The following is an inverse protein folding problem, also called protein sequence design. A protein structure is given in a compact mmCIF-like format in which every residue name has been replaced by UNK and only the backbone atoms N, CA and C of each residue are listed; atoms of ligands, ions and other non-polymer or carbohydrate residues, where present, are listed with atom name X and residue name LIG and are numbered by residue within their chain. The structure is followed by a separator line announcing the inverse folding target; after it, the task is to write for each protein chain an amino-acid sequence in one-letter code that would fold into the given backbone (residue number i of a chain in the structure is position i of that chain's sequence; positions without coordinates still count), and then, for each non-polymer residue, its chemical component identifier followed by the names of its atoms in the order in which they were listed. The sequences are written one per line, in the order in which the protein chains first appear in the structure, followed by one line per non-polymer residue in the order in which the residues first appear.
data_IF_443053511302
#
_entry.id   IF_443053511302
#
_cell.length_a   1.000
_cell.length_b   1.000
_cell.length_c   1.000
_cell.angle_alpha   90.00
_cell.angle_beta   90.00
_cell.angle_gamma   90.00
#
_symmetry.space_group_name_H-M   'P 1'
#
loop_
_entity.id
_entity.type
_entity.pdbx_description
1 polymer ?
#
# COMPACT_ATOMS: atom_id res chain seq x y z
N UNK A 1 -54.22 -29.55 27.63
CA UNK A 1 -52.82 -29.72 25.95
C UNK A 1 -52.44 -27.67 26.83
N UNK A 2 -53.07 -26.80 26.04
CA UNK A 2 -52.38 -25.48 25.84
C UNK A 2 -51.02 -25.00 27.09
N UNK A 3 -51.36 -25.47 28.02
CA UNK A 3 -50.88 -25.30 29.63
C UNK A 3 -49.51 -25.93 29.31
N UNK A 4 -49.10 -27.41 29.21
CA UNK A 4 -48.47 -28.34 28.73
C UNK A 4 -47.50 -27.36 27.99
N UNK A 5 -48.23 -26.66 26.47
CA UNK A 5 -47.35 -26.06 25.37
C UNK A 5 -46.25 -25.35 25.95
N UNK A 6 -47.44 -24.30 26.90
CA UNK A 6 -46.48 -23.21 27.59
C UNK A 6 -45.83 -23.33 28.73
N UNK A 7 -45.78 -24.60 29.11
CA UNK A 7 -44.21 -25.01 29.99
C UNK A 7 -43.53 -25.84 29.03
N UNK A 8 -43.54 -26.15 28.43
CA UNK A 8 -42.56 -26.88 27.25
C UNK A 8 -41.66 -25.78 26.32
N UNK A 9 -42.08 -24.95 25.78
CA UNK A 9 -41.80 -23.92 25.30
C UNK A 9 -40.55 -22.95 26.26
N UNK A 10 -40.90 -22.55 27.63
CA UNK A 10 -40.57 -22.34 28.22
C UNK A 10 -39.45 -22.85 28.93
N UNK A 11 -39.22 -23.57 29.04
CA UNK A 11 -38.29 -24.99 29.68
C UNK A 11 -37.05 -25.32 28.62
N UNK A 12 -37.60 -25.05 27.04
CA UNK A 12 -36.56 -24.87 26.09
C UNK A 12 -35.80 -23.32 25.94
N UNK A 13 -36.16 -22.19 26.16
CA UNK A 13 -35.21 -21.31 26.51
C UNK A 13 -34.32 -21.34 27.58
N UNK A 14 -34.31 -22.32 28.54
CA UNK A 14 -33.24 -21.99 29.37
C UNK A 14 -32.31 -22.72 29.19
N UNK A 15 -31.79 -24.15 27.56
CA UNK A 15 -30.74 -24.40 27.14
C UNK A 15 -30.27 -23.55 25.83
N UNK A 16 -30.44 -22.40 25.72
CA UNK A 16 -29.94 -21.38 24.64
C UNK A 16 -28.79 -21.02 25.31
N UNK A 17 -28.10 -21.74 25.36
CA UNK A 17 -26.12 -21.42 25.93
C UNK A 17 -26.06 -20.40 25.28
N UNK A 18 -25.56 -18.98 25.21
CA UNK A 18 -25.11 -18.04 24.01
C UNK A 18 -23.76 -18.39 23.38
N UNK A 19 -24.00 -18.39 22.86
CA UNK A 19 -21.82 -18.77 21.91
C UNK A 19 -20.82 -18.33 22.41
N UNK A 20 -20.12 -18.92 22.54
CA UNK A 20 -18.82 -18.38 23.05
C UNK A 20 -18.59 -17.28 22.81
N UNK A 21 -18.61 -16.46 23.88
CA UNK A 21 -18.53 -14.75 23.39
C UNK A 21 -16.71 -14.62 23.82
N UNK A 22 -16.69 -13.77 22.64
CA UNK A 22 -15.56 -13.45 21.66
C UNK A 22 -14.70 -12.68 23.26
N UNK A 23 -13.68 -13.40 24.17
CA UNK A 23 -12.87 -12.99 25.06
C UNK A 23 -11.75 -12.54 24.40
N UNK A 24 -10.82 -11.54 25.20
CA UNK A 24 -9.31 -10.84 24.76
C UNK A 24 -8.41 -12.51 24.45
N UNK A 25 -8.65 -13.38 25.01
CA UNK A 25 -7.67 -14.67 24.96
C UNK A 25 -8.31 -15.68 23.80
N UNK A 26 -9.34 -15.70 23.29
CA UNK A 26 -9.70 -16.11 22.16
C UNK A 26 -9.50 -15.53 20.98
N UNK A 27 -9.19 -14.17 20.56
CA UNK A 27 -8.67 -12.91 19.94
C UNK A 27 -7.49 -12.87 19.74
N UNK A 28 -6.43 -13.49 21.03
CA UNK A 28 -4.97 -13.70 21.28
C UNK A 28 -4.88 -14.82 20.02
N UNK A 29 -5.78 -16.16 20.28
CA UNK A 29 -5.38 -17.40 19.69
C UNK A 29 -5.84 -17.53 18.37
N UNK A 30 -6.68 -16.44 17.43
CA UNK A 30 -7.29 -16.45 16.05
C UNK A 30 -6.07 -16.01 15.22
N UNK A 31 -5.55 -17.05 14.30
CA UNK A 31 -4.63 -16.40 13.02
C UNK A 31 -5.01 -15.71 12.28
N UNK A 32 -4.16 -14.76 12.34
CA UNK A 32 -4.73 -13.41 11.61
C UNK A 32 -4.47 -13.59 9.79
N UNK A 33 -5.32 -13.97 8.67
CA UNK A 33 -5.20 -14.44 7.50
C UNK A 33 -5.02 -12.96 6.39
N UNK A 34 -3.93 -12.84 5.63
CA UNK A 34 -3.38 -12.12 5.00
C UNK A 34 -3.22 -12.58 3.67
N UNK A 35 -3.80 -12.07 2.08
CA UNK A 35 -4.00 -12.61 0.80
C UNK A 35 -2.01 -11.80 0.48
N UNK A 36 -1.31 -13.04 -0.15
CA UNK A 36 -0.20 -12.34 -0.54
C UNK A 36 -0.18 -12.11 -2.35
N UNK A 37 -1.46 -12.74 -3.02
CA UNK A 37 -1.63 -12.99 -4.47
C UNK A 37 -1.69 -13.94 -4.95
N UNK A 38 -1.79 -14.45 -6.44
CA UNK A 38 -1.62 -15.75 -7.44
C UNK A 38 -0.60 -15.76 -7.69
N UNK A 39 -0.27 -17.26 -7.51
CA UNK A 39 1.60 -17.74 -8.48
C UNK A 39 1.34 -17.17 -9.91
N UNK A 40 2.67 -16.68 -10.36
CA UNK A 40 3.01 -16.15 -11.64
C UNK A 40 1.98 -17.40 -12.38
N UNK A 41 2.18 -18.31 -12.52
CA UNK A 41 1.25 -19.57 -13.37
C UNK A 41 -0.24 -19.83 -13.58
N UNK A 42 -0.51 -18.90 -12.31
CA UNK A 42 -2.28 -18.74 -12.21
C UNK A 42 -2.61 -19.62 -11.35
N UNK A 43 -2.08 -20.94 -10.79
CA UNK A 43 -2.58 -22.13 -10.24
C UNK A 43 -3.10 -22.04 -8.80
N UNK A 44 -2.17 -21.04 -8.08
CA UNK A 44 -2.42 -21.31 -6.92
C UNK A 44 -2.72 -19.37 -6.42
N UNK A 45 -3.99 -19.59 -4.84
CA UNK A 45 -3.70 -18.21 -4.59
C UNK A 45 -2.92 -18.15 -3.24
N UNK A 46 -1.79 -17.69 -3.16
CA UNK A 46 -0.68 -17.65 -1.73
C UNK A 46 -1.77 -16.17 -0.80
N UNK A 47 -1.58 -17.17 0.36
CA UNK A 47 -1.63 -16.69 1.35
C UNK A 47 -0.68 -16.70 3.20
N UNK A 48 -0.81 -15.73 3.76
CA UNK A 48 -0.11 -15.79 5.21
C UNK A 48 -1.13 -15.69 6.31
N UNK A 49 -1.08 -16.92 7.51
CA UNK A 49 -1.34 -17.17 8.32
C UNK A 49 -0.21 -16.59 9.76
N UNK A 50 -0.77 -15.60 10.59
CA UNK A 50 -0.16 -14.74 11.31
C UNK A 50 -0.74 -15.01 12.86
N UNK A 51 -0.13 -16.09 13.58
CA UNK A 51 -0.94 -16.38 14.84
C UNK A 51 -0.03 -16.04 15.63
N UNK A 52 -0.74 -15.08 16.76
CA UNK A 52 -0.04 -14.14 18.17
C UNK A 52 0.42 -15.26 19.29
N UNK A 53 2.09 -15.03 19.59
CA UNK A 53 2.20 -15.80 20.74
C UNK A 53 2.08 -14.69 21.99
N UNK A 54 1.75 -14.44 22.90
CA UNK A 54 1.12 -13.51 23.61
C UNK A 54 2.54 -14.00 25.04
N UNK A 55 3.28 -15.15 25.26
CA UNK A 55 3.97 -15.72 26.13
C UNK A 55 5.47 -14.90 25.08
N UNK A 56 5.75 -15.05 24.30
CA UNK A 56 7.32 -14.06 23.50
C UNK A 56 7.11 -12.89 23.36
N UNK A 57 5.60 -12.36 23.24
CA UNK A 57 5.21 -10.81 23.04
C UNK A 57 5.23 -11.02 21.33
N UNK A 58 5.31 -12.03 20.49
CA UNK A 58 5.45 -12.28 18.90
C UNK A 58 4.54 -12.80 18.39
N UNK A 59 4.44 -12.96 16.86
CA UNK A 59 3.57 -13.88 16.08
C UNK A 59 4.75 -14.35 15.48
N UNK A 60 3.96 -15.79 15.23
CA UNK A 60 4.20 -16.67 14.10
C UNK A 60 3.48 -17.10 12.96
N UNK A 61 4.41 -16.51 11.69
CA UNK A 61 3.95 -16.33 10.48
C UNK A 61 3.85 -17.53 9.58
N UNK A 62 3.15 -18.47 9.15
CA UNK A 62 3.25 -19.21 7.72
C UNK A 62 2.37 -18.71 7.13
N UNK A 63 2.86 -19.93 5.73
CA UNK A 63 2.58 -19.31 4.25
C UNK A 63 2.34 -20.37 3.55
N UNK A 64 1.11 -20.52 2.82
CA UNK A 64 0.14 -21.50 2.32
C UNK A 64 0.15 -20.75 1.03
N UNK A 65 0.29 -21.68 0.25
CA UNK A 65 -0.53 -21.80 -1.15
C UNK A 65 -1.81 -22.89 -1.56
N UNK A 66 -2.82 -22.31 -1.88
CA UNK A 66 -3.92 -23.00 -1.93
C UNK A 66 -4.79 -22.93 -3.50
N UNK A 67 -4.54 -24.29 -4.51
CA UNK A 67 -5.11 -24.25 -5.67
C UNK A 67 -6.36 -23.74 -6.16
N UNK A 68 -6.11 -22.66 -7.59
CA UNK A 68 -7.18 -21.97 -7.54
C UNK A 68 -8.71 -22.98 -8.18
N UNK A 69 -8.07 -23.80 -8.43
CA UNK A 69 -9.24 -25.38 -8.67
C UNK A 69 -10.32 -25.53 -7.38
N UNK A 70 -9.79 -25.20 -6.24
CA UNK A 70 -10.08 -26.03 -4.88
C UNK A 70 -8.88 -26.70 -4.03
N UNK A 71 -9.19 -27.60 -2.70
CA UNK A 71 -8.17 -28.06 -2.23
C UNK A 71 -7.74 -27.90 -1.25
N UNK A 72 -6.52 -28.95 -0.61
CA UNK A 72 -6.18 -28.28 0.76
C UNK A 72 -5.22 -27.59 0.46
N UNK A 73 -4.98 -26.28 1.25
CA UNK A 73 -3.53 -25.45 1.51
C UNK A 73 -2.41 -26.09 2.04
N UNK A 74 -1.47 -26.01 1.15
CA UNK A 74 0.18 -26.49 0.86
C UNK A 74 0.68 -25.53 1.63
N UNK A 75 1.40 -25.98 2.43
CA UNK A 75 3.08 -24.73 3.19
C UNK A 75 3.76 -24.78 2.54
N UNK A 76 4.15 -23.26 2.31
CA UNK A 76 5.27 -22.66 1.05
C UNK A 76 5.85 -22.03 2.25
N UNK A 77 7.48 -22.35 1.82
CA UNK A 77 8.65 -21.41 2.64
C UNK A 77 9.01 -20.39 1.41
N UNK A 78 9.05 -20.28 0.64
CA UNK A 78 9.11 -19.07 -0.11
C UNK A 78 8.22 -18.48 -1.16
N UNK A 79 7.14 -17.89 -0.67
CA UNK A 79 5.76 -17.39 -1.24
C UNK A 79 6.39 -16.62 -3.00
N UNK A 80 7.52 -15.33 -2.02
CA UNK A 80 7.46 -14.49 -2.75
C UNK A 80 8.23 -15.02 -4.50
N UNK A 81 8.90 -15.84 -4.26
CA UNK A 81 9.31 -16.60 -5.44
C UNK A 81 8.65 -17.46 -6.69
N UNK A 82 7.19 -17.66 -6.22
CA UNK A 82 5.81 -18.01 -6.89
C UNK A 82 4.89 -16.99 -7.16
N UNK A 83 5.17 -16.05 -6.75
CA UNK A 83 4.18 -14.61 -7.39
C UNK A 83 4.95 -13.80 -8.37
N UNK A 84 4.12 -13.27 -8.91
CA UNK A 84 4.75 -12.51 -10.60
C UNK A 84 5.12 -11.30 -9.49
N UNK A 85 5.83 -11.20 -10.17
CA UNK A 85 6.82 -9.08 -9.45
C UNK A 85 5.51 -8.12 -10.79
N UNK A 86 5.03 -7.90 -10.15
CA UNK A 86 3.60 -7.19 -11.00
C UNK A 86 5.00 -5.36 -11.12
N UNK A 87 6.12 -5.41 -10.46
CA UNK A 87 6.79 -4.29 -10.84
C UNK A 87 7.72 -4.22 -11.73
N UNK A 88 8.30 -5.67 -12.24
CA UNK A 88 8.57 -5.76 -13.74
C UNK A 88 7.90 -5.47 -14.42
N UNK A 89 8.62 -4.25 -15.36
CA UNK A 89 7.65 -4.75 -16.95
C UNK A 89 7.21 -5.45 -17.57
N UNK A 90 6.27 -5.38 -18.94
CA UNK A 90 5.69 -6.10 -19.23
C UNK A 90 6.42 -7.15 -20.49
N UNK A 91 7.76 -6.17 -20.62
CA UNK A 91 8.37 -6.82 -21.50
C UNK A 91 9.77 -7.71 -20.89
N UNK A 92 9.99 -7.54 -19.62
CA UNK A 92 10.94 -7.71 -18.35
C UNK A 92 12.02 -7.10 -18.46
N UNK A 93 12.41 -6.16 -18.97
CA UNK A 93 13.59 -4.81 -19.41
C UNK A 93 13.86 -3.96 -18.03
N UNK A 94 12.54 -3.85 -17.25
CA UNK A 94 12.77 -2.68 -16.06
C UNK A 94 11.97 -2.84 -15.03
N UNK A 95 12.39 -2.48 -13.56
CA UNK A 95 11.62 -2.73 -12.63
C UNK A 95 11.29 -1.35 -11.82
N UNK A 96 10.11 -0.94 -11.55
CA UNK A 96 9.85 0.10 -10.76
C UNK A 96 10.20 0.03 -9.08
N UNK A 97 10.42 0.81 -8.38
CA UNK A 97 10.27 0.64 -7.05
C UNK A 97 9.72 1.94 -6.66
N UNK A 98 10.25 2.45 -5.44
CA UNK A 98 10.23 3.55 -4.53
C UNK A 98 11.53 3.99 -3.83
N UNK A 99 11.80 5.18 -3.37
CA UNK A 99 12.81 5.57 -2.20
C UNK A 99 12.77 6.99 -2.12
N UNK A 100 12.91 7.18 -1.13
CA UNK A 100 13.23 8.43 -0.76
C UNK A 100 14.26 9.41 -0.99
N UNK A 101 14.14 10.54 -1.56
CA UNK A 101 14.75 11.65 -2.31
C UNK A 101 14.60 13.03 -1.33
N UNK A 102 16.07 13.68 -1.15
CA UNK A 102 16.10 14.46 -0.58
C UNK A 102 16.02 15.75 -1.61
N UNK A 103 14.93 16.00 -1.02
CA UNK A 103 14.44 17.72 -2.04
C UNK A 103 15.22 18.97 -1.28
N UNK A 104 14.10 19.20 -0.16
CA UNK A 104 14.12 20.20 0.66
C UNK A 104 15.81 20.04 1.79
N UNK A 105 16.04 21.67 2.39
CA UNK A 105 16.82 21.19 3.44
C UNK A 105 16.04 21.65 4.67
N UNK A 106 15.59 21.18 5.24
CA UNK A 106 14.86 21.39 6.62
C UNK A 106 15.55 21.62 7.49
N UNK A 107 16.83 21.14 8.08
CA UNK A 107 17.39 20.83 8.63
C UNK A 107 18.27 22.21 9.48
N UNK A 108 18.77 22.45 10.68
CA UNK A 108 19.31 23.80 11.10
C UNK A 108 20.76 23.36 10.44
N UNK A 109 21.54 22.28 10.72
CA UNK A 109 22.85 21.89 10.15
C UNK A 109 22.95 21.76 8.67
N UNK A 110 21.54 21.84 7.92
CA UNK A 110 21.74 21.90 6.30
C UNK A 110 21.63 23.32 5.82
N UNK A 111 20.68 23.74 6.46
CA UNK A 111 20.85 25.61 6.28
C UNK A 111 22.07 26.52 6.73
N UNK A 112 22.24 25.75 7.97
CA UNK A 112 23.79 26.63 8.82
C UNK A 112 24.47 25.34 9.29
N UNK A 113 25.62 25.48 8.05
CA UNK A 113 27.11 24.34 8.92
C UNK A 113 27.60 24.14 9.35
N UNK A 114 27.69 25.59 10.15
CA UNK A 114 28.43 26.05 11.11
C UNK A 114 27.87 25.45 12.61
N UNK A 115 27.09 24.92 12.52
CA UNK A 115 25.56 24.93 13.87
C UNK A 115 25.65 23.26 13.51
N UNK A 116 26.72 22.52 13.58
CA UNK A 116 26.35 21.24 13.08
C UNK A 116 25.98 20.15 14.44
N UNK A 117 25.77 20.51 15.44
CA UNK A 117 24.98 19.98 16.58
C UNK A 117 23.66 20.70 16.63
N UNK A 118 22.92 21.34 15.92
CA UNK A 118 21.68 21.99 16.14
C UNK A 118 21.05 20.75 15.38
N UNK A 119 19.84 20.71 16.41
CA UNK A 119 18.42 19.74 16.03
C UNK A 119 17.47 20.06 15.73
N UNK A 120 17.55 21.30 15.47
CA UNK A 120 16.11 21.84 14.73
C UNK A 120 15.78 22.20 13.62
N UNK A 121 14.19 21.79 13.34
CA UNK A 121 14.02 21.95 11.79
C UNK A 121 13.21 23.47 11.31
N UNK A 122 13.53 24.50 10.39
CA UNK A 122 12.77 24.98 9.72
C UNK A 122 11.75 24.94 9.00
N UNK A 123 11.06 25.35 9.15
CA UNK A 123 9.78 25.15 7.98
C UNK A 123 9.00 26.72 7.71
N UNK A 124 9.13 26.40 6.49
CA UNK A 124 8.09 27.88 5.90
C UNK A 124 6.66 27.91 5.70
N UNK A 125 6.54 26.49 5.51
CA UNK A 125 4.50 26.13 5.38
C UNK A 125 4.19 25.11 5.84
N UNK A 126 3.33 24.89 6.10
CA UNK A 126 2.36 23.67 6.17
C UNK A 126 2.79 22.65 4.66
N UNK A 127 2.87 21.36 5.03
CA UNK A 127 2.42 20.26 6.28
C UNK A 127 3.76 20.47 6.90
N UNK A 128 4.08 20.56 7.56
CA UNK A 128 5.55 19.97 8.86
C UNK A 128 5.72 18.73 9.25
N UNK A 129 4.26 18.29 9.90
CA UNK A 129 4.10 16.84 10.80
C UNK A 129 3.14 16.53 10.34
N UNK A 130 3.05 15.36 10.37
CA UNK A 130 1.99 14.20 10.44
C UNK A 130 2.23 13.30 11.58
N UNK A 131 1.23 12.96 12.73
CA UNK A 131 1.11 12.74 13.76
C UNK A 131 2.13 12.51 14.26
N UNK A 132 3.29 12.21 14.91
CA UNK A 132 4.30 11.84 15.71
C UNK A 132 6.03 11.71 14.59
N UNK A 133 5.94 12.37 13.45
CA UNK A 133 6.45 12.25 12.12
C UNK A 133 6.93 13.63 11.86
N UNK A 134 8.21 14.53 11.65
CA UNK A 134 8.28 15.54 11.24
C UNK A 134 9.11 15.56 10.27
N UNK A 135 8.16 16.08 8.73
CA UNK A 135 8.78 16.40 7.58
C UNK A 135 10.37 16.70 7.49
N UNK A 136 11.35 16.09 6.78
CA UNK A 136 12.91 16.58 7.21
C UNK A 136 13.32 16.41 5.68
N UNK A 137 12.60 16.70 4.66
CA UNK A 137 12.99 17.00 3.31
C UNK A 137 13.19 16.02 2.30
N UNK A 138 12.82 14.51 3.23
CA UNK A 138 13.23 14.00 2.11
C UNK A 138 11.41 13.37 1.63
N UNK A 139 11.15 12.86 0.43
CA UNK A 139 9.91 12.38 -0.26
C UNK A 139 10.39 11.27 -0.91
N UNK A 140 8.70 10.69 -0.80
CA UNK A 140 9.21 9.30 -1.54
C UNK A 140 8.97 9.39 -3.19
N UNK A 141 9.76 8.91 -3.97
CA UNK A 141 9.53 9.00 -5.36
C UNK A 141 10.01 7.96 -6.40
N UNK A 142 9.11 7.60 -7.63
CA UNK A 142 8.92 6.43 -7.82
C UNK A 142 10.52 6.37 -8.80
N UNK A 143 10.83 5.33 -8.81
CA UNK A 143 12.01 4.81 -9.40
C UNK A 143 12.12 4.04 -10.58
N UNK A 144 12.82 4.46 -11.64
CA UNK A 144 12.69 3.35 -12.92
C UNK A 144 14.24 2.67 -12.84
N UNK A 145 14.43 1.17 -13.07
CA UNK A 145 15.41 0.62 -12.27
C UNK A 145 15.72 -0.41 -14.10
N UNK A 146 16.54 -0.64 -14.86
CA UNK A 146 17.04 -1.11 -16.44
C UNK A 146 16.83 -2.71 -15.05
N UNK A 147 16.40 -3.81 -16.01
CA UNK A 147 17.10 -5.14 -15.40
C UNK A 147 17.85 -5.47 -16.70
N UNK A 148 18.58 -6.47 -16.10
CA UNK A 148 20.15 -6.84 -16.94
C UNK A 148 20.11 -8.00 -16.02
N UNK A 149 20.00 -9.56 -16.77
CA UNK A 149 19.91 -10.53 -16.27
C UNK A 149 19.26 -10.84 -14.95
N UNK A 150 18.12 -9.95 -14.91
CA UNK A 150 17.39 -9.86 -13.80
C UNK A 150 17.28 -9.43 -12.38
N UNK A 151 18.96 -8.72 -12.62
CA UNK A 151 19.81 -7.65 -11.73
C UNK A 151 19.55 -6.29 -12.17
N UNK A 152 18.90 -5.48 -10.92
CA UNK A 152 18.48 -3.98 -11.30
C UNK A 152 19.63 -2.98 -11.21
N UNK A 153 19.50 -1.90 -11.99
CA UNK A 153 20.81 -1.33 -12.69
C UNK A 153 20.36 -0.01 -11.79
N UNK A 154 21.49 1.07 -12.54
CA UNK A 154 21.21 2.52 -11.99
C UNK A 154 19.38 3.02 -11.61
N UNK A 155 18.96 3.47 -10.56
CA UNK A 155 17.31 3.88 -10.53
C UNK A 155 17.50 5.23 -11.02
N UNK A 156 16.24 5.26 -11.92
CA UNK A 156 16.21 7.00 -12.78
C UNK A 156 14.89 7.20 -11.69
N UNK A 157 14.64 8.27 -11.34
CA UNK A 157 14.14 9.13 -10.38
C UNK A 157 12.58 9.57 -11.53
N UNK A 158 11.25 9.25 -11.38
CA UNK A 158 10.25 9.85 -12.79
C UNK A 158 9.79 10.55 -11.51
N UNK A 159 9.89 11.56 -10.73
CA UNK A 159 9.55 12.84 -9.75
C UNK A 159 10.76 13.68 -9.69
N UNK A 160 11.83 14.24 -10.54
CA UNK A 160 12.99 14.90 -10.35
C UNK A 160 12.57 15.71 -9.88
N UNK A 161 13.13 16.11 -8.40
CA UNK A 161 12.82 18.02 -8.13
C UNK A 161 11.54 18.16 -7.21
N UNK A 162 10.06 17.21 -7.23
CA UNK A 162 8.80 17.34 -7.35
C UNK A 162 8.97 17.29 -5.42
N UNK A 163 8.68 18.24 -4.80
CA UNK A 163 8.31 17.93 -3.27
C UNK A 163 7.10 17.35 -3.11
N UNK A 164 6.93 16.05 -3.51
CA UNK A 164 5.71 15.58 -3.42
C UNK A 164 5.78 14.27 -3.13
N UNK A 165 5.00 12.99 -2.62
CA UNK A 165 5.30 11.51 -2.24
C UNK A 165 4.67 10.99 -3.53
N UNK A 166 4.95 9.65 -3.78
CA UNK A 166 4.45 8.44 -4.22
C UNK A 166 5.43 7.37 -4.05
N UNK A 167 5.32 6.43 -3.05
CA UNK A 167 3.46 6.13 -2.42
C UNK A 167 3.32 7.47 -1.61
N UNK A 168 1.70 8.04 -1.59
CA UNK A 168 1.28 8.68 -0.99
C UNK A 168 1.39 8.47 0.63
N UNK A 169 2.06 9.66 1.08
CA UNK A 169 1.75 9.40 2.76
C UNK A 169 0.51 10.05 3.13
N UNK A 170 -0.16 9.07 4.47
CA UNK A 170 0.61 8.67 4.86
C UNK A 170 0.36 6.77 4.80
N UNK A 171 -0.61 6.44 4.06
CA UNK A 171 -1.01 5.24 3.50
C UNK A 171 -1.10 4.67 2.21
N UNK A 172 0.05 5.29 1.46
CA UNK A 172 0.19 4.84 0.24
C UNK A 172 1.28 3.60 0.58
N UNK A 173 1.72 2.67 -0.50
CA UNK A 173 2.19 1.70 -0.67
C UNK A 173 2.67 1.02 -2.12
N UNK A 174 3.37 -0.26 -2.21
CA UNK A 174 3.18 -0.64 -3.69
C UNK A 174 1.97 -0.17 -4.34
N UNK A 175 0.73 -0.33 -3.78
CA UNK A 175 -0.17 -0.57 -5.08
C UNK A 175 -0.49 1.32 -5.43
N UNK A 176 0.16 2.31 -5.12
CA UNK A 176 -0.03 3.28 -5.11
C UNK A 176 0.62 3.72 -6.82
N UNK A 177 1.98 2.84 -7.68
CA UNK A 177 2.19 2.57 -8.30
C UNK A 177 2.20 1.61 -9.60
N UNK A 178 1.77 1.65 -10.83
CA UNK A 178 1.64 0.47 -10.99
C UNK A 178 2.26 0.46 -13.01
N UNK A 179 2.64 -0.19 -13.70
CA UNK A 179 2.76 -0.37 -14.87
C UNK A 179 1.88 -0.90 -15.95
N UNK A 180 1.44 0.26 -17.19
CA UNK A 180 0.54 0.21 -17.87
C UNK A 180 0.45 -1.07 -18.57
N UNK A 181 -0.04 -2.10 -18.83
CA UNK A 181 0.39 -3.45 -19.82
C UNK A 181 1.19 -3.47 -20.99
N UNK A 182 0.96 -1.61 -22.03
CA UNK A 182 1.80 -1.61 -23.17
C UNK A 182 2.99 -1.58 -22.53
N UNK A 183 3.59 -1.26 -21.48
CA UNK A 183 4.67 -0.98 -21.51
C UNK A 183 5.77 -0.05 -21.42
N UNK A 184 4.79 0.98 -21.73
CA UNK A 184 5.65 2.39 -22.30
C UNK A 184 5.36 3.60 -21.25
N UNK A 185 4.09 3.12 -20.16
CA UNK A 185 4.17 4.12 -18.87
C UNK A 185 4.12 3.48 -17.63
N UNK A 186 4.15 4.29 -16.68
CA UNK A 186 4.13 3.77 -15.00
C UNK A 186 3.13 5.12 -14.91
N UNK A 187 2.22 4.52 -14.14
CA UNK A 187 0.75 5.18 -13.25
C UNK A 187 1.12 5.05 -12.42
N UNK A 188 1.22 6.57 -11.19
CA UNK A 188 1.33 6.86 -10.16
C UNK A 188 0.77 7.60 -9.16
N UNK A 189 -0.33 7.06 -8.14
CA UNK A 189 -0.93 8.29 -7.51
C UNK A 189 0.19 9.54 -6.66
N UNK A 190 0.00 10.74 -6.41
CA UNK A 190 0.25 11.59 -5.69
C UNK A 190 -0.53 12.77 -5.45
N UNK A 191 -0.30 12.99 -3.98
CA UNK A 191 -0.59 14.61 -3.54
C UNK A 191 0.05 15.59 -3.98
N UNK A 192 -0.34 16.06 -4.97
CA UNK A 192 0.69 17.33 -5.69
C UNK A 192 0.25 18.77 -5.44
N UNK A 193 0.21 19.12 -3.63
CA UNK A 193 -0.53 20.02 -3.32
C UNK A 193 0.74 20.85 -2.20
N UNK A 194 0.25 22.19 -2.16
CA UNK A 194 1.67 22.65 -0.95
C UNK A 194 0.98 23.40 -0.17
N UNK A 195 1.70 23.89 0.95
CA UNK A 195 1.18 24.79 2.03
C UNK A 195 -0.15 24.47 2.54
N UNK A 196 -0.80 25.80 3.03
CA UNK A 196 -2.15 25.32 3.27
C UNK A 196 -3.36 24.19 2.68
N UNK A 197 -2.98 24.43 1.46
CA UNK A 197 -3.62 23.80 0.21
C UNK A 197 -3.67 22.04 0.73
N UNK A 198 -2.01 21.80 1.17
CA UNK A 198 -1.73 19.95 1.01
C UNK A 198 -2.98 20.01 2.59
N UNK A 199 -2.43 20.53 4.02
CA UNK A 199 -3.35 20.74 5.19
C UNK A 199 -5.00 20.43 5.15
N UNK A 200 -5.64 21.03 4.13
CA UNK A 200 -6.75 21.22 3.72
C UNK A 200 -7.95 20.03 2.58
N UNK A 201 -6.79 20.12 1.90
CA UNK A 201 -7.70 18.92 0.47
C UNK A 201 -7.26 17.66 0.99
N UNK A 202 -7.79 16.69 0.29
CA UNK A 202 -7.70 15.06 0.02
C UNK A 202 -7.42 14.91 -1.21
N UNK A 203 -7.50 15.81 -1.99
CA UNK A 203 -7.36 15.58 -3.80
C UNK A 203 -5.99 15.04 -3.81
N UNK A 204 -5.81 13.49 -4.46
CA UNK A 204 -4.78 12.92 -5.02
C UNK A 204 -4.93 12.94 -6.76
N UNK A 205 -3.81 13.02 -7.47
CA UNK A 205 -4.23 12.27 -8.94
C UNK A 205 -3.79 11.44 -9.40
N UNK A 206 -3.73 10.90 -9.89
CA UNK A 206 -2.95 9.80 -10.55
C UNK A 206 -2.00 10.28 -12.42
N UNK A 207 -0.78 10.08 -12.22
CA UNK A 207 -0.05 10.27 -12.96
C UNK A 207 0.52 9.41 -14.40
N UNK A 208 0.60 9.90 -15.54
CA UNK A 208 1.11 8.75 -16.05
C UNK A 208 2.53 9.29 -16.74
N UNK A 209 3.94 8.30 -16.27
CA UNK A 209 4.86 8.88 -16.74
C UNK A 209 5.17 7.97 -17.79
N UNK A 210 5.52 8.31 -19.41
CA UNK A 210 6.38 7.85 -20.45
C UNK A 210 7.48 7.44 -20.61
N UNK A 211 8.05 6.60 -20.29
CA UNK A 211 8.94 6.35 -20.20
C UNK A 211 10.07 6.52 -21.20
N UNK A 212 9.83 6.41 -22.91
CA UNK A 212 10.26 6.60 -24.20
C UNK A 212 10.67 8.21 -24.38
N UNK A 213 9.49 8.66 -23.89
CA UNK A 213 9.58 10.76 -23.63
C UNK A 213 9.90 11.31 -22.51
N UNK A 214 9.98 10.54 -21.30
CA UNK A 214 9.74 11.27 -20.07
C UNK A 214 9.21 12.46 -19.63
N UNK A 215 7.93 12.20 -19.98
CA UNK A 215 6.95 13.20 -19.95
C UNK A 215 5.92 12.80 -18.91
N UNK A 216 5.51 13.22 -17.93
CA UNK A 216 5.03 13.20 -17.47
C UNK A 216 3.11 14.13 -17.86
N UNK A 217 1.65 13.37 -17.48
CA UNK A 217 0.00 13.49 -17.44
C UNK A 217 -0.71 13.65 -16.71
N UNK A 218 -1.11 13.99 -15.74
CA UNK A 218 -2.33 13.93 -15.09
C UNK A 218 -3.38 13.36 -15.90
N UNK A 219 -4.07 12.36 -15.36
CA UNK A 219 -4.72 11.56 -16.31
C UNK A 219 -6.04 11.58 -15.12
N UNK A 220 -6.33 12.29 -14.30
CA UNK A 220 -7.44 12.70 -13.39
C UNK A 220 -7.69 13.97 -13.37
N UNK A 221 -7.18 15.09 -13.60
CA UNK A 221 -7.21 16.18 -13.58
C UNK A 221 -8.21 17.05 -13.83
N UNK A 222 -9.15 17.36 -12.62
CA UNK A 222 -10.15 18.15 -12.75
C UNK A 222 -11.35 17.31 -11.97
N UNK A 223 -10.69 15.80 -11.98
CA UNK A 223 -11.77 14.95 -10.56
C UNK A 223 -11.58 15.45 -9.56
N UNK A 224 -12.13 15.77 -8.44
CA UNK A 224 -11.69 16.35 -7.37
C UNK A 224 -11.85 15.22 -6.22
N UNK A 225 -10.87 15.43 -4.54
CA UNK A 225 -10.77 13.80 -4.12
C UNK A 225 -10.17 13.00 -4.24
N UNK A 226 -10.17 11.95 -3.62
CA UNK A 226 -9.12 10.76 -3.17
C UNK A 226 -9.05 10.05 -4.73
N UNK A 227 -8.14 10.09 -5.07
CA UNK A 227 -7.65 9.31 -6.76
C UNK A 227 -6.72 8.34 -6.39
N UNK A 228 -6.65 7.25 -6.08
CA UNK A 228 -5.92 5.89 -5.59
C UNK A 228 -5.96 4.71 -5.95
N UNK A 229 -5.14 3.85 -5.86
CA UNK A 229 -4.94 2.41 -6.51
C UNK A 229 -5.51 1.87 -7.46
N UNK A 230 -4.69 2.64 -8.49
CA UNK A 230 -4.38 2.44 -9.95
C UNK A 230 -4.34 0.73 -10.34
N UNK A 231 -5.28 0.19 -10.96
CA UNK A 231 -5.01 -1.53 -11.61
C UNK A 231 -5.80 -0.91 -12.78
N UNK A 232 -5.10 -2.26 -13.76
CA UNK A 232 -4.97 -2.32 -15.22
C UNK A 232 -5.78 -3.40 -15.39
N UNK A 233 -6.45 -3.56 -16.36
CA UNK A 233 -7.09 -5.04 -16.89
C UNK A 233 -6.58 -5.58 -18.18
N UNK A 234 -6.55 -6.92 -17.96
CA UNK A 234 -5.62 -7.76 -19.66
C UNK A 234 -5.70 -6.82 -21.01
N UNK A 235 -6.69 -5.79 -21.25
CA UNK A 235 -7.34 -4.93 -22.43
C UNK A 235 -6.88 -3.79 -22.43
N UNK A 236 -6.03 -3.21 -21.19
CA UNK A 236 -5.33 -2.00 -21.17
C UNK A 236 -6.29 -0.68 -20.47
N UNK A 237 -7.42 -1.11 -19.98
CA UNK A 237 -8.57 -0.18 -19.12
C UNK A 237 -7.84 -0.33 -17.90
N UNK A 238 -7.67 1.24 -17.71
CA UNK A 238 -7.01 1.78 -16.27
C UNK A 238 -8.51 1.76 -15.05
N UNK A 239 -8.88 1.30 -14.00
CA UNK A 239 -9.91 1.11 -12.82
C UNK A 239 -8.83 2.25 -11.71
N UNK A 240 -9.61 2.88 -10.92
CA UNK A 240 -9.04 3.50 -9.84
C UNK A 240 -10.06 3.71 -8.68
N UNK A 241 -9.44 3.77 -7.56
CA UNK A 241 -10.71 4.13 -6.19
C UNK A 241 -10.98 5.68 -6.53
N UNK A 242 -11.96 6.12 -6.31
CA UNK A 242 -12.10 7.72 -6.70
C UNK A 242 -13.34 7.88 -5.53
N UNK A 243 -13.06 9.31 -5.26
CA UNK A 243 -13.99 10.27 -4.40
C UNK A 243 -14.38 11.25 -5.09
N UNK A 244 -15.15 11.68 -4.96
CA UNK A 244 -16.28 12.76 -5.94
C UNK A 244 -16.11 14.33 -5.50
N UNK A 245 -15.46 14.40 -4.00
CA UNK A 245 -15.36 15.66 -3.90
C UNK A 245 -13.92 15.85 -2.72
N UNK A 246 -13.07 16.92 -2.63
CA UNK A 246 -12.18 16.99 -2.09
C UNK A 246 -12.81 17.44 -0.35
N UNK A 247 -12.20 17.11 0.48
CA UNK A 247 -12.54 16.71 1.71
C UNK A 247 -13.24 15.95 2.39
N UNK A 248 -13.46 15.91 3.59
CA UNK A 248 -14.43 14.65 3.90
C UNK A 248 -15.71 14.80 4.07
#
# INVERSE_FOLDING_TARGET
MKQILFFATMLLSFFATAQNKMTPELLWKLGRVSGLGVSADGKFVLYSVSTPNAAENKSNRKTFAIPVSGGNPIPVSNADSMLKNEKISPDGKYLISNAEVKIKKLTGKENYPELQRSNVYIFDNLNYRHWDTYEDGNFDHVMLSPLVNGVAGTAIDLMPGEPYDSPQKPFGGDEDYVWNPNGKEVVYCSKKKYGTAYAISTNTDLYAYNIETGKTRNLTEGIMGYDINPSFNNKGELAWMSMKRDGF
#
